data_IF_264979864963
#
_entry.id   IF_264979864963
#
_cell.length_a   1.000
_cell.length_b   1.000
_cell.length_c   1.000
_cell.angle_alpha   90.00
_cell.angle_beta   90.00
_cell.angle_gamma   90.00
#
_symmetry.space_group_name_H-M   'P 1'
#
loop_
_entity.id
_entity.type
_entity.pdbx_description
1 polymer ?
#
# COMPACT_ATOMS: atom_id res chain seq x y z
N UNK A 1 30.73 -19.90 -69.92
CA UNK A 1 31.78 -20.65 -68.89
C UNK A 1 32.13 -19.44 -67.92
N UNK A 2 30.94 -19.28 -67.64
CA UNK A 2 30.71 -18.28 -66.17
C UNK A 2 31.30 -18.83 -64.65
N UNK A 3 32.54 -19.13 -64.13
CA UNK A 3 32.48 -19.33 -62.88
C UNK A 3 31.82 -18.39 -61.52
N UNK A 4 30.91 -18.68 -60.92
CA UNK A 4 30.24 -18.18 -59.84
C UNK A 4 31.00 -18.50 -58.63
N UNK A 5 31.94 -17.64 -58.05
CA UNK A 5 32.82 -18.41 -56.74
C UNK A 5 31.44 -18.13 -55.67
N UNK A 6 31.33 -18.49 -54.84
CA UNK A 6 30.88 -19.54 -53.53
C UNK A 6 31.74 -18.52 -52.53
N UNK A 7 31.12 -17.15 -52.13
CA UNK A 7 31.89 -17.29 -50.68
C UNK A 7 31.39 -17.58 -49.48
N UNK A 8 32.34 -18.57 -49.29
CA UNK A 8 31.91 -18.87 -47.60
C UNK A 8 31.65 -18.15 -46.67
N UNK A 9 30.62 -17.51 -46.06
CA UNK A 9 30.34 -16.63 -44.74
C UNK A 9 30.86 -17.37 -43.56
N UNK A 10 31.59 -17.22 -42.90
CA UNK A 10 31.94 -18.11 -41.16
C UNK A 10 31.37 -17.70 -40.63
N UNK A 11 31.04 -18.64 -39.30
CA UNK A 11 30.38 -18.24 -38.18
C UNK A 11 30.32 -17.07 -37.56
N UNK A 12 28.91 -16.45 -37.21
CA UNK A 12 28.78 -14.85 -37.06
C UNK A 12 29.64 -15.66 -35.38
N UNK A 13 30.27 -14.28 -35.07
CA UNK A 13 30.85 -14.33 -33.37
C UNK A 13 29.37 -14.45 -32.09
N UNK A 14 29.71 -15.36 -31.85
CA UNK A 14 28.66 -15.77 -30.51
C UNK A 14 28.99 -14.53 -29.49
N UNK A 15 27.91 -13.61 -29.82
CA UNK A 15 27.77 -12.58 -28.58
C UNK A 15 27.64 -13.39 -27.34
N UNK A 16 29.13 -13.55 -26.25
CA UNK A 16 28.62 -13.79 -25.04
C UNK A 16 28.01 -12.51 -23.87
N UNK A 17 26.86 -12.68 -23.72
CA UNK A 17 26.14 -11.93 -22.94
C UNK A 17 26.88 -11.67 -21.32
N UNK A 18 27.44 -10.68 -21.12
CA UNK A 18 27.80 -10.35 -19.91
C UNK A 18 26.85 -10.81 -18.78
N UNK A 19 27.53 -11.14 -17.55
CA UNK A 19 26.81 -10.93 -16.46
C UNK A 19 25.33 -10.13 -16.85
N UNK A 20 24.00 -10.76 -16.13
CA UNK A 20 23.23 -9.80 -16.17
C UNK A 20 23.62 -8.96 -14.43
N UNK A 21 23.47 -7.90 -14.68
CA UNK A 21 23.73 -7.37 -13.47
C UNK A 21 22.05 -7.05 -13.13
N UNK A 22 22.05 -7.49 -12.05
CA UNK A 22 20.52 -7.52 -11.30
C UNK A 22 20.66 -6.08 -10.81
N UNK A 23 19.73 -5.36 -11.47
CA UNK A 23 19.51 -3.72 -11.34
C UNK A 23 19.19 -4.11 -9.56
N UNK A 24 19.42 -3.66 -8.92
CA UNK A 24 18.57 -3.61 -7.33
C UNK A 24 18.17 -2.35 -7.20
N UNK A 25 16.66 -2.93 -7.50
CA UNK A 25 15.64 -1.63 -7.50
C UNK A 25 15.69 -0.96 -6.43
N UNK A 26 15.49 0.21 -6.21
CA UNK A 26 15.56 0.88 -4.80
C UNK A 26 14.35 0.94 -4.31
N UNK A 27 13.96 0.53 -3.15
CA UNK A 27 12.78 0.38 -2.19
C UNK A 27 11.87 1.14 -2.23
N UNK A 28 10.41 0.97 -2.64
CA UNK A 28 8.99 1.98 -2.38
C UNK A 28 9.57 2.66 -1.23
N UNK A 29 9.28 2.12 -0.08
CA UNK A 29 9.16 3.09 1.12
C UNK A 29 10.73 2.76 1.69
N UNK A 30 11.07 3.69 2.74
CA UNK A 30 12.55 3.35 3.31
C UNK A 30 12.06 4.10 4.48
N UNK A 31 12.57 3.31 5.80
CA UNK A 31 12.61 4.41 7.04
C UNK A 31 13.96 4.05 7.62
N UNK A 32 14.77 5.53 7.77
CA UNK A 32 16.03 5.29 7.92
C UNK A 32 16.23 5.85 9.56
N UNK A 33 16.13 5.42 10.16
CA UNK A 33 16.58 5.49 11.92
C UNK A 33 15.70 6.79 12.45
N UNK A 34 14.19 6.90 12.47
CA UNK A 34 12.91 7.83 12.37
C UNK A 34 12.74 8.05 13.92
N UNK A 35 12.56 8.60 14.39
CA UNK A 35 12.79 8.97 15.51
C UNK A 35 11.26 10.11 15.86
N UNK A 36 10.39 9.93 16.31
CA UNK A 36 9.73 10.74 16.22
C UNK A 36 8.63 11.15 17.65
N UNK A 37 8.46 12.30 18.04
CA UNK A 37 7.50 12.61 19.34
C UNK A 37 6.32 13.70 19.03
N UNK A 38 4.94 13.72 19.54
CA UNK A 38 3.84 14.76 19.62
C UNK A 38 4.45 15.51 20.39
N UNK A 39 3.61 16.82 20.09
CA UNK A 39 4.21 18.09 20.74
C UNK A 39 3.73 17.71 22.26
N UNK A 40 4.56 17.90 23.46
CA UNK A 40 3.80 17.39 24.68
C UNK A 40 3.80 16.31 24.88
N UNK A 41 3.93 15.76 24.43
CA UNK A 41 3.78 14.02 24.48
C UNK A 41 5.11 12.71 24.68
N UNK A 42 5.15 11.87 25.26
CA UNK A 42 6.28 11.18 24.90
C UNK A 42 6.65 10.82 23.30
N UNK A 43 7.98 9.96 23.67
CA UNK A 43 8.16 9.70 21.75
C UNK A 43 7.57 8.55 21.37
N UNK A 44 7.00 8.68 20.28
CA UNK A 44 5.96 8.01 19.30
C UNK A 44 7.02 6.71 18.46
N UNK A 45 7.93 6.92 18.13
CA UNK A 45 8.82 6.33 17.27
C UNK A 45 10.19 6.48 18.02
N UNK A 46 11.09 5.60 17.89
CA UNK A 46 12.42 5.36 18.30
C UNK A 46 12.99 4.42 17.89
N UNK A 47 14.02 5.71 17.34
CA UNK A 47 15.57 4.57 16.46
C UNK A 47 14.51 3.60 14.94
N UNK A 48 13.46 4.19 14.65
CA UNK A 48 12.54 3.14 13.63
C UNK A 48 13.41 2.99 12.43
N UNK A 49 13.74 2.12 11.77
CA UNK A 49 14.21 1.21 10.74
C UNK A 49 13.24 0.38 9.68
N UNK A 50 12.53 0.68 8.45
CA UNK A 50 11.99 -0.45 7.81
C UNK A 50 12.57 -0.12 6.40
N UNK A 51 12.03 -1.26 5.50
CA UNK A 51 12.32 -1.52 4.06
C UNK A 51 10.72 -1.93 3.76
N UNK A 52 10.36 -1.09 2.70
CA UNK A 52 9.52 -1.99 2.37
C UNK A 52 9.92 -2.21 0.39
N UNK A 53 10.11 -3.51 -0.08
CA UNK A 53 10.19 -3.33 -1.66
C UNK A 53 9.30 -2.90 -2.79
N UNK A 54 9.26 -2.73 -3.97
CA UNK A 54 8.20 -2.66 -4.73
C UNK A 54 7.81 -3.65 -5.15
N UNK A 55 6.16 -3.22 -4.71
CA UNK A 55 4.87 -4.91 -5.39
C UNK A 55 4.95 -5.29 -3.99
N UNK A 56 5.61 -5.28 -2.61
CA UNK A 56 4.85 -6.24 -1.13
C UNK A 56 3.98 -5.18 -0.49
N UNK A 57 3.28 -5.98 -0.53
CA UNK A 57 2.29 -5.79 1.14
C UNK A 57 2.63 -5.81 2.42
N UNK A 58 3.19 -4.75 3.09
CA UNK A 58 3.62 -5.08 4.35
C UNK A 58 2.19 -4.71 5.34
N UNK A 59 1.62 -5.72 6.33
CA UNK A 59 0.73 -5.59 6.76
C UNK A 59 1.64 -5.12 8.47
N UNK A 60 1.72 -4.10 8.81
CA UNK A 60 2.05 -3.92 10.48
C UNK A 60 1.01 -3.86 11.34
N UNK A 61 1.16 -4.34 12.15
CA UNK A 61 0.45 -5.10 13.10
C UNK A 61 0.68 -4.68 14.68
N UNK A 62 0.17 -4.11 15.15
CA UNK A 62 0.37 -3.44 16.70
C UNK A 62 -0.51 -2.97 17.63
N UNK A 63 -0.53 -3.09 19.18
CA UNK A 63 -1.54 -2.10 20.14
C UNK A 63 -1.94 -1.22 19.33
N UNK A 64 -3.37 -0.44 19.76
CA UNK A 64 -3.80 1.12 19.88
C UNK A 64 -2.70 1.71 20.33
N UNK A 65 -1.56 2.93 19.67
CA UNK A 65 -0.60 3.89 20.11
C UNK A 65 0.84 3.55 20.11
N UNK A 66 0.81 2.24 19.03
CA UNK A 66 1.89 1.67 18.61
C UNK A 66 2.99 2.20 17.52
N UNK A 67 1.95 3.70 17.07
CA UNK A 67 2.61 4.46 16.14
C UNK A 67 2.35 3.89 15.00
N UNK A 68 1.56 3.10 14.22
CA UNK A 68 1.50 2.61 13.04
C UNK A 68 0.72 3.65 12.10
N UNK A 69 -0.32 4.54 12.40
CA UNK A 69 -0.56 5.46 11.89
C UNK A 69 0.16 6.39 11.50
N UNK A 70 1.12 6.87 12.47
CA UNK A 70 2.21 7.94 12.90
C UNK A 70 2.90 7.56 11.35
N UNK A 71 3.55 6.33 11.46
CA UNK A 71 4.38 6.11 10.33
C UNK A 71 3.66 5.69 8.85
N UNK A 72 2.58 5.62 8.71
CA UNK A 72 1.71 6.42 7.27
C UNK A 72 1.53 7.77 7.06
N UNK A 73 1.54 8.61 8.36
CA UNK A 73 1.74 10.37 8.20
C UNK A 73 2.91 10.49 7.77
N UNK A 74 3.91 9.67 7.93
CA UNK A 74 5.73 10.05 7.85
C UNK A 74 5.56 9.97 6.28
N UNK A 75 5.09 9.02 5.93
CA UNK A 75 5.67 8.54 3.96
C UNK A 75 4.69 9.65 3.55
N UNK A 76 3.27 9.95 3.70
CA UNK A 76 2.81 11.05 2.99
C UNK A 76 2.92 12.57 3.46
N UNK A 77 4.14 12.80 4.16
CA UNK A 77 4.64 13.90 4.39
C UNK A 77 3.49 14.55 5.40
N UNK A 78 2.43 14.23 5.85
CA UNK A 78 1.47 15.03 7.04
C UNK A 78 2.11 15.20 8.42
N UNK A 79 3.37 14.60 8.94
CA UNK A 79 4.26 14.52 9.74
C UNK A 79 5.67 14.72 9.03
N UNK A 80 6.57 15.25 9.82
CA UNK A 80 8.41 15.07 9.56
C UNK A 80 8.62 14.38 10.60
N UNK A 81 9.54 13.68 10.27
CA UNK A 81 10.25 13.06 11.45
C UNK A 81 11.13 14.15 12.30
N UNK A 82 11.62 13.92 13.77
CA UNK A 82 12.37 15.05 14.46
C UNK A 82 13.96 14.38 14.14
N UNK A 83 14.29 13.00 13.85
CA UNK A 83 15.18 12.54 13.06
C UNK A 83 14.89 11.47 12.42
N UNK A 84 16.02 11.15 11.45
CA UNK A 84 16.33 10.07 10.43
C UNK A 84 15.65 10.75 9.28
N UNK A 85 15.12 10.01 8.64
CA UNK A 85 14.81 9.90 7.06
C UNK A 85 13.51 9.01 6.74
N UNK A 86 12.66 9.48 6.19
CA UNK A 86 11.58 9.00 5.42
C UNK A 86 11.92 9.00 3.95
N UNK A 87 12.16 7.81 3.35
CA UNK A 87 12.38 7.82 1.69
C UNK A 87 11.31 7.35 0.79
N UNK A 88 10.72 7.76 0.04
CA UNK A 88 9.60 7.50 -0.67
C UNK A 88 10.16 7.31 -2.34
N UNK A 89 10.69 6.25 -3.07
CA UNK A 89 11.28 5.95 -4.38
C UNK A 89 12.43 6.06 -4.45
N UNK A 90 13.37 6.29 -3.28
CA UNK A 90 14.86 6.87 -2.90
C UNK A 90 15.01 8.07 -2.82
N UNK A 91 13.92 8.76 -2.97
CA UNK A 91 14.08 9.97 -2.05
C UNK A 91 13.09 10.36 -1.20
N UNK A 92 14.29 11.73 -0.17
CA UNK A 92 13.89 12.15 1.25
C UNK A 92 12.17 12.47 0.90
N UNK A 93 11.45 12.44 1.49
CA UNK A 93 9.92 13.35 1.65
C UNK A 93 10.17 14.29 1.62
N UNK A 94 11.47 14.93 2.43
CA UNK A 94 11.14 16.71 3.00
C UNK A 94 11.79 17.23 1.61
N UNK A 95 12.56 16.30 0.71
CA UNK A 95 12.49 17.16 -0.87
C UNK A 95 11.34 17.17 -1.77
N UNK A 96 10.62 16.42 -1.24
CA UNK A 96 9.39 15.95 -2.34
C UNK A 96 8.66 17.63 -2.59
N UNK A 97 8.34 18.28 -3.56
CA UNK A 97 6.76 19.03 -3.22
C UNK A 97 5.43 18.07 -2.58
N UNK A 98 5.30 18.91 -1.66
CA UNK A 98 4.37 18.48 -0.40
C UNK A 98 3.06 16.97 -1.51
N UNK A 99 2.61 18.39 -1.93
CA UNK A 99 0.98 17.74 -3.56
C UNK A 99 1.50 16.59 -4.08
N UNK A 100 2.91 16.99 -4.99
CA UNK A 100 3.58 15.73 -6.07
C UNK A 100 3.16 14.79 -4.98
N UNK A 101 4.05 14.49 -3.81
CA UNK A 101 4.43 13.29 -2.99
C UNK A 101 2.85 12.61 -2.84
N UNK A 102 2.03 13.53 -2.28
CA UNK A 102 0.58 12.96 -1.84
C UNK A 102 -0.07 12.49 -3.48
N UNK A 103 -0.20 12.92 -4.41
CA UNK A 103 -0.32 12.48 -5.88
C UNK A 103 0.60 10.65 -6.23
N UNK A 104 1.59 10.81 -5.59
CA UNK A 104 2.47 8.92 -5.88
C UNK A 104 1.70 8.39 -4.77
N UNK A 105 1.63 8.52 -3.80
CA UNK A 105 0.70 7.89 -2.62
C UNK A 105 -0.85 7.64 -2.37
N UNK A 106 -1.19 6.95 -3.00
CA UNK A 106 -2.94 6.36 -2.74
C UNK A 106 -2.95 6.37 -0.54
N UNK A 107 -4.15 7.12 -0.30
CA UNK A 107 -4.01 7.02 1.08
C UNK A 107 -5.83 6.53 1.52
N UNK A 108 -5.79 5.21 1.96
CA UNK A 108 -7.39 5.09 2.71
C UNK A 108 -7.47 4.94 3.88
N UNK A 109 -8.20 6.07 4.60
CA UNK A 109 -8.55 6.37 5.69
C UNK A 109 -9.24 5.69 6.69
N UNK A 110 -9.33 5.20 8.06
CA UNK A 110 -9.63 4.51 8.75
C UNK A 110 -11.20 4.63 8.73
N UNK A 111 -11.72 5.83 8.40
CA UNK A 111 -13.53 6.45 8.50
C UNK A 111 -13.87 6.17 6.96
N UNK A 112 -13.04 5.93 5.99
CA UNK A 112 -13.22 5.93 4.49
C UNK A 112 -12.95 7.64 4.05
N UNK A 113 -13.63 8.22 5.19
CA UNK A 113 -13.71 9.96 4.88
C UNK A 113 -14.49 10.30 3.25
N UNK A 114 -15.42 9.38 2.75
CA UNK A 114 -15.97 9.97 1.86
C UNK A 114 -16.48 12.01 1.90
N UNK A 115 -16.76 12.32 0.77
CA UNK A 115 -16.90 13.70 1.14
C UNK A 115 -18.73 13.63 0.67
N UNK A 116 -19.34 13.71 2.26
CA UNK A 116 -20.76 13.39 2.01
C UNK A 116 -21.74 14.23 0.80
N UNK A 117 -21.53 15.34 0.66
CA UNK A 117 -22.19 16.01 -0.73
C UNK A 117 -21.74 15.88 -2.01
N UNK A 118 -21.03 14.58 -2.23
CA UNK A 118 -20.27 14.51 -3.73
C UNK A 118 -20.53 13.16 -3.67
N UNK A 119 -21.21 12.64 -5.05
CA UNK A 119 -21.62 11.71 -5.46
C UNK A 119 -20.48 10.67 -5.32
N UNK A 120 -20.50 9.28 -6.02
CA UNK A 120 -19.56 8.38 -5.79
C UNK A 120 -18.67 8.56 -7.09
N UNK A 121 -19.07 8.80 -8.02
CA UNK A 121 -18.00 9.15 -8.85
C UNK A 121 -17.40 10.41 -8.93
N UNK A 122 -17.89 11.51 -8.51
CA UNK A 122 -17.31 12.45 -7.65
C UNK A 122 -16.34 12.39 -6.96
N UNK A 123 -16.50 11.81 -5.77
CA UNK A 123 -15.51 11.43 -4.84
C UNK A 123 -14.21 10.95 -4.83
N UNK A 124 -14.19 9.72 -6.21
CA UNK A 124 -13.56 9.25 -7.14
C UNK A 124 -13.02 10.12 -8.04
N UNK A 125 -13.51 10.71 -8.55
CA UNK A 125 -12.75 11.64 -9.35
C UNK A 125 -12.12 13.42 -9.18
N UNK A 126 -12.38 13.36 -8.01
CA UNK A 126 -11.66 14.66 -6.92
C UNK A 126 -10.52 14.86 -7.08
N UNK A 127 -9.76 14.09 -7.50
CA UNK A 127 -8.12 14.26 -7.29
C UNK A 127 -7.55 14.20 -8.43
N UNK A 128 -8.10 13.56 -9.45
CA UNK A 128 -7.95 13.50 -11.27
C UNK A 128 -8.01 14.80 -11.79
N UNK A 129 -9.43 15.83 -11.20
CA UNK A 129 -9.80 16.62 -11.18
C UNK A 129 -8.99 18.08 -11.11
N UNK A 130 -8.73 17.95 -9.96
CA UNK A 130 -7.85 19.05 -9.17
C UNK A 130 -6.03 18.83 -9.79
N UNK A 131 -6.30 17.62 -10.07
CA UNK A 131 -4.97 17.06 -10.89
C UNK A 131 -4.49 17.85 -12.53
N UNK A 132 -5.97 18.53 -12.66
CA UNK A 132 -5.84 18.82 -14.38
C UNK A 132 -6.43 18.10 -15.28
N UNK A 133 -6.91 16.73 -15.10
CA UNK A 133 -7.02 15.66 -15.88
C UNK A 133 -8.21 16.63 -16.92
N UNK A 134 -8.56 16.07 -18.19
CA UNK A 134 -9.58 16.40 -19.11
C UNK A 134 -10.93 15.28 -18.68
N UNK A 135 -12.10 15.95 -18.57
CA UNK A 135 -13.40 15.49 -18.32
C UNK A 135 -13.27 14.17 -19.31
N UNK A 136 -13.80 13.96 -19.91
CA UNK A 136 -13.64 12.07 -20.36
C UNK A 136 -13.23 11.53 -20.26
N UNK A 137 -11.35 11.87 -19.83
CA UNK A 137 -10.37 11.40 -19.20
C UNK A 137 -10.67 10.50 -17.48
N UNK A 138 -11.33 11.72 -16.64
CA UNK A 138 -12.01 11.28 -15.48
C UNK A 138 -12.92 10.31 -15.77
N UNK A 139 -14.05 10.81 -16.51
CA UNK A 139 -15.24 10.01 -16.45
C UNK A 139 -14.85 8.22 -16.73
N UNK A 140 -13.79 8.39 -17.98
CA UNK A 140 -13.32 6.78 -18.64
C UNK A 140 -12.48 5.93 -17.14
N UNK A 141 -11.59 6.84 -16.50
CA UNK A 141 -10.91 6.76 -15.13
C UNK A 141 -11.95 6.16 -14.31
N UNK A 142 -13.05 6.64 -13.09
CA UNK A 142 -13.84 6.47 -12.67
C UNK A 142 -14.76 5.27 -13.28
N UNK A 143 -15.18 5.13 -14.37
CA UNK A 143 -15.54 3.69 -14.60
C UNK A 143 -14.28 2.53 -14.92
N UNK A 144 -13.36 2.54 -14.92
CA UNK A 144 -12.49 1.42 -14.73
C UNK A 144 -12.02 1.00 -13.42
N UNK A 145 -12.19 2.33 -12.39
CA UNK A 145 -11.84 2.23 -11.06
C UNK A 145 -13.25 1.15 -10.74
N UNK A 146 -14.79 1.89 -10.58
CA UNK A 146 -15.97 0.91 -10.40
C UNK A 146 -15.81 -0.15 -10.93
N UNK A 147 -16.01 -0.46 -12.20
CA UNK A 147 -15.49 -2.44 -12.03
C UNK A 147 -14.38 -2.70 -11.69
N UNK A 148 -12.95 -2.14 -11.28
CA UNK A 148 -12.41 -2.99 -10.59
C UNK A 148 -12.53 -3.07 -9.69
N UNK A 149 -13.40 -2.44 -8.55
CA UNK A 149 -13.70 -2.99 -6.92
C UNK A 149 -15.48 -3.52 -6.99
N UNK A 150 -16.06 -3.48 -8.28
CA UNK A 150 -16.77 -4.91 -8.33
C UNK A 150 -18.49 -4.25 -8.03
N UNK A 151 -18.18 -2.40 -8.62
CA UNK A 151 -19.31 -1.68 -8.59
C UNK A 151 -19.73 -1.51 -9.59
N UNK A 152 -20.78 -1.76 -10.64
CA UNK A 152 -20.89 -1.45 -11.82
C UNK A 152 -21.22 0.12 -11.84
N UNK A 153 -20.67 1.22 -13.00
CA UNK A 153 -20.65 2.37 -12.63
C UNK A 153 -22.49 2.84 -12.66
N UNK A 154 -23.06 2.33 -13.47
CA UNK A 154 -24.76 2.08 -13.70
C UNK A 154 -24.84 0.98 -12.47
N UNK A 155 -26.03 1.28 -11.01
CA UNK A 155 -26.22 2.36 -10.97
C UNK A 155 -25.23 3.29 -10.16
N UNK A 156 -23.82 2.75 -9.83
CA UNK A 156 -23.60 2.87 -8.33
C UNK A 156 -22.97 4.21 -8.88
N UNK A 157 -22.64 4.98 -9.80
CA UNK A 157 -21.60 6.63 -10.01
C UNK A 157 -22.42 7.66 -9.72
N UNK A 158 -23.79 7.85 -9.53
CA UNK A 158 -24.60 8.83 -9.09
C UNK A 158 -24.98 8.85 -7.46
N UNK A 159 -24.79 7.27 -6.95
CA UNK A 159 -25.20 7.33 -5.68
C UNK A 159 -24.70 8.68 -4.73
N UNK A 160 -24.88 8.36 -3.34
CA UNK A 160 -24.04 9.21 -2.76
C UNK A 160 -23.63 8.20 -1.39
N UNK A 161 -22.65 8.70 -0.56
CA UNK A 161 -22.08 7.79 0.27
C UNK A 161 -23.05 6.82 1.24
N UNK A 162 -24.35 7.47 1.85
CA UNK A 162 -25.10 7.71 2.18
C UNK A 162 -25.95 6.63 1.93
N UNK A 163 -26.08 6.21 0.87
CA UNK A 163 -27.05 4.90 0.18
C UNK A 163 -26.15 3.84 -0.10
N UNK A 164 -24.90 3.85 0.42
CA UNK A 164 -23.95 2.72 0.27
C UNK A 164 -23.96 2.02 1.27
N UNK A 165 -23.50 0.51 1.68
CA UNK A 165 -23.05 -0.24 2.84
C UNK A 165 -21.99 -0.03 3.00
N UNK A 166 -21.24 -0.08 4.22
CA UNK A 166 -20.25 0.25 4.99
C UNK A 166 -19.26 -0.43 4.01
N UNK A 167 -19.49 -1.75 3.51
CA UNK A 167 -18.08 -2.42 2.17
C UNK A 167 -18.25 -1.60 1.31
N UNK A 168 -19.28 -1.10 0.70
CA UNK A 168 -19.58 -0.46 -0.47
C UNK A 168 -18.84 0.83 -0.70
N UNK A 169 -18.99 1.98 0.89
CA UNK A 169 -18.41 2.87 0.95
C UNK A 169 -16.60 2.55 0.93
N UNK A 170 -16.68 1.37 1.59
CA UNK A 170 -14.75 1.24 1.68
C UNK A 170 -14.28 0.82 0.29
N UNK A 171 -14.73 -0.03 -0.50
CA UNK A 171 -14.10 -0.16 -2.29
C UNK A 171 -14.31 0.75 -2.58
N UNK A 172 -14.96 2.12 -2.30
CA UNK A 172 -15.07 3.59 -3.28
C UNK A 172 -14.05 4.16 -2.33
N UNK A 173 -13.50 4.17 -1.38
CA UNK A 173 -12.65 4.55 -0.75
C UNK A 173 -10.92 4.02 -1.65
N UNK A 174 -10.96 2.78 -1.85
CA UNK A 174 -10.30 2.45 -2.36
C UNK A 174 -9.48 3.01 -3.90
N UNK A 175 -10.77 2.85 -4.58
CA UNK A 175 -10.54 3.10 -5.97
C UNK A 175 -10.30 4.82 -5.68
N UNK A 176 -11.35 5.69 -4.98
CA UNK A 176 -10.46 7.18 -4.82
C UNK A 176 -8.96 6.89 -4.49
N UNK A 177 -8.38 5.99 -3.81
CA UNK A 177 -6.96 6.22 -3.49
C UNK A 177 -6.10 5.73 -4.67
N UNK A 178 -7.10 5.10 -5.35
CA UNK A 178 -6.18 4.46 -6.91
C UNK A 178 -6.38 5.68 -8.14
N UNK A 179 -7.50 6.51 -8.04
CA UNK A 179 -7.32 7.68 -8.69
C UNK A 179 -6.43 7.83 -9.78
N UNK A 180 -5.59 8.24 -9.33
CA UNK A 180 -4.16 8.59 -9.85
C UNK A 180 -3.07 7.80 -10.40
N UNK A 181 -3.34 6.42 -10.32
CA UNK A 181 -2.49 5.12 -10.03
C UNK A 181 -1.51 4.99 -9.28
N UNK A 182 -1.46 5.50 -8.34
CA UNK A 182 -0.34 5.47 -7.44
C UNK A 182 0.73 4.11 -7.26
N UNK A 183 2.00 4.50 -7.25
CA UNK A 183 2.76 3.34 -7.07
C UNK A 183 2.51 2.41 -5.67
N UNK A 184 2.17 4.02 -4.78
CA UNK A 184 2.36 2.97 -3.19
C UNK A 184 1.04 3.52 -2.90
N UNK A 185 0.58 2.39 -2.02
CA UNK A 185 -0.95 3.05 -1.29
C UNK A 185 -1.20 2.55 0.11
N UNK A 186 -1.39 3.25 0.71
CA UNK A 186 -1.50 3.61 2.54
C UNK A 186 -2.66 3.22 2.87
N UNK A 187 -2.95 2.10 3.46
CA UNK A 187 -4.15 1.97 4.26
C UNK A 187 -4.23 1.62 5.62
N UNK A 188 -5.30 2.83 6.64
CA UNK A 188 -5.06 2.70 8.17
C UNK A 188 -6.48 2.03 8.53
N UNK A 189 -6.29 0.99 9.21
CA UNK A 189 -7.04 -0.20 9.70
C UNK A 189 -8.68 0.06 8.64
N UNK A 190 -8.22 -0.68 7.31
CA UNK A 190 -9.53 -0.33 6.30
C UNK A 190 -10.49 -1.40 6.66
N UNK A 191 -10.32 -2.20 6.87
CA UNK A 191 -11.67 -2.97 7.35
C UNK A 191 -12.36 -3.29 8.60
N UNK A 192 -11.30 -2.47 9.85
CA UNK A 192 -12.16 -2.47 11.51
C UNK A 192 -13.21 -2.53 11.57
N UNK A 193 -14.03 -1.70 10.53
CA UNK A 193 -15.62 -1.39 11.57
C UNK A 193 -15.84 -2.27 10.71
N UNK A 194 -15.81 -3.42 10.28
CA UNK A 194 -16.59 -4.22 9.53
C UNK A 194 -17.16 -5.66 9.69
N UNK A 195 -17.92 -5.58 9.54
CA UNK A 195 -18.72 -7.59 10.31
C UNK A 195 -17.71 -8.61 9.50
N UNK A 196 -17.75 -9.32 10.14
CA UNK A 196 -16.62 -10.65 9.45
C UNK A 196 -16.71 -10.83 8.02
N UNK A 197 -18.31 -11.54 8.07
CA UNK A 197 -18.83 -11.75 6.23
C UNK A 197 -17.92 -10.75 5.46
N UNK A 198 -18.41 -9.45 5.11
CA UNK A 198 -18.10 -8.22 4.54
C UNK A 198 -16.41 -8.23 4.62
N UNK A 199 -15.44 -8.23 5.86
CA UNK A 199 -14.57 -8.56 5.85
C UNK A 199 -13.77 -9.17 4.80
N UNK A 200 -14.34 -10.91 5.21
CA UNK A 200 -13.76 -11.95 4.31
C UNK A 200 -14.00 -11.53 2.86
N UNK A 201 -14.98 -10.84 2.40
CA UNK A 201 -15.44 -10.55 1.05
C UNK A 201 -13.79 -9.47 0.60
N UNK A 202 -14.03 -8.19 1.46
CA UNK A 202 -13.74 -7.27 0.81
C UNK A 202 -11.36 -7.95 0.83
N UNK A 203 -11.34 -8.99 1.52
CA UNK A 203 -9.85 -9.44 1.69
C UNK A 203 -9.51 -10.08 0.55
N UNK A 204 -10.99 -10.65 -0.05
CA UNK A 204 -10.72 -11.25 -1.42
C UNK A 204 -10.62 -10.52 -2.34
N UNK A 205 -11.43 -9.51 -2.36
CA UNK A 205 -11.36 -8.06 -3.37
C UNK A 205 -10.23 -7.42 -3.53
N UNK A 206 -9.33 -7.49 -2.41
CA UNK A 206 -8.07 -7.03 -2.28
C UNK A 206 -6.97 -7.42 -2.99
N UNK A 207 -6.88 -8.81 -2.29
CA UNK A 207 -6.31 -9.63 -3.41
C UNK A 207 -5.97 -9.59 -4.88
N UNK A 208 -7.83 -9.55 -5.15
CA UNK A 208 -8.02 -10.04 -6.51
C UNK A 208 -7.10 -8.75 -7.72
N UNK A 209 -7.49 -7.63 -6.83
CA UNK A 209 -7.18 -5.85 -7.32
C UNK A 209 -5.51 -6.07 -6.88
N UNK A 210 -5.02 -6.35 -6.24
CA UNK A 210 -3.33 -6.52 -6.10
C UNK A 210 -2.99 -7.28 -6.68
N UNK A 211 -3.10 -8.76 -6.97
CA UNK A 211 -2.67 -9.42 -8.06
C UNK A 211 -3.10 -8.82 -9.19
N UNK A 212 -4.07 -7.96 -9.39
CA UNK A 212 -3.60 -7.28 -11.01
C UNK A 212 -3.31 -6.40 -11.16
N UNK A 213 -3.11 -5.29 -10.01
CA UNK A 213 -2.22 -3.92 -10.32
C UNK A 213 -0.65 -4.54 -9.65
N UNK A 214 -0.29 -4.95 -9.08
CA UNK A 214 1.01 -5.07 -8.10
C UNK A 214 1.51 -3.82 -7.43
N UNK A 215 1.05 -3.18 -6.90
CA UNK A 215 1.24 -1.80 -5.96
C UNK A 215 2.08 -2.30 -4.88
N UNK A 216 2.60 -1.03 -4.25
CA UNK A 216 2.86 -1.47 -3.20
C UNK A 216 2.22 -0.85 -2.18
N UNK A 217 2.41 -1.79 -0.88
CA UNK A 217 0.76 -1.31 -0.15
C UNK A 217 1.35 -1.35 1.30
N UNK A 218 1.46 -0.58 2.43
CA UNK A 218 1.54 -0.73 3.63
C UNK A 218 -0.10 -0.26 4.07
N UNK A 219 -0.30 -1.20 4.06
CA UNK A 219 -1.85 -1.90 5.67
C UNK A 219 -1.34 -1.72 7.02
N UNK A 220 -2.29 -0.93 8.13
CA UNK A 220 -1.66 -1.20 8.87
C UNK A 220 -3.23 -1.41 9.65
N UNK A 221 -2.82 -2.15 11.35
CA UNK A 221 -4.51 -2.89 11.76
C UNK A 221 -3.67 -3.38 12.84
N UNK A 222 -4.97 -3.54 13.61
CA UNK A 222 -5.06 -4.33 14.87
C UNK A 222 -4.59 -5.40 15.26
N UNK A 223 -5.67 -6.13 14.33
CA UNK A 223 -5.79 -7.69 14.06
C UNK A 223 -4.96 -8.51 13.71
N UNK A 224 -4.12 -9.13 14.01
CA UNK A 224 -3.20 -10.31 13.79
C UNK A 224 -3.49 -11.29 12.59
N UNK A 225 -4.98 -11.84 12.22
CA UNK A 225 -5.70 -12.19 11.37
C UNK A 225 -5.25 -12.00 9.86
N UNK A 226 -5.86 -10.04 9.93
CA UNK A 226 -5.99 -9.48 8.82
C UNK A 226 -4.43 -9.14 8.15
N UNK A 227 -3.65 -9.10 9.26
CA UNK A 227 -2.20 -8.67 8.77
C UNK A 227 -1.48 -10.25 7.83
N UNK A 228 -1.99 -11.27 8.48
CA UNK A 228 -2.09 -12.86 7.84
C UNK A 228 -2.80 -13.00 6.55
N UNK A 229 -3.41 -12.67 6.71
CA UNK A 229 -4.81 -12.58 5.61
C UNK A 229 -4.52 -11.48 4.36
N UNK A 230 -3.81 -10.51 4.45
CA UNK A 230 -3.05 -9.85 3.77
C UNK A 230 -1.76 -9.41 3.43
N UNK A 231 -0.88 -9.77 4.28
CA UNK A 231 0.68 -9.44 3.82
C UNK A 231 1.70 -10.39 3.41
N UNK A 232 2.08 -9.67 2.52
CA UNK A 232 3.48 -10.66 1.97
C UNK A 232 4.27 -10.56 2.95
N UNK A 233 4.04 -9.75 3.66
CA UNK A 233 5.44 -9.35 4.64
C UNK A 233 4.28 -8.59 5.67
N UNK A 234 4.70 -9.17 6.69
CA UNK A 234 4.59 -8.21 8.49
C UNK A 234 5.37 -8.15 9.22
N UNK A 235 4.95 -6.85 9.92
CA UNK A 235 5.97 -6.17 10.84
C UNK A 235 5.22 -6.16 12.03
N UNK A 236 5.84 -6.42 13.21
CA UNK A 236 5.39 -6.19 14.58
C UNK A 236 5.69 -5.27 15.23
N UNK A 237 4.41 -3.98 15.79
CA UNK A 237 5.21 -2.57 16.01
C UNK A 237 5.16 -2.79 17.65
N UNK A 238 5.38 -2.78 18.90
CA UNK A 238 5.38 -2.68 20.25
C UNK A 238 6.23 -1.40 20.82
N UNK A 239 5.45 -0.35 21.24
CA UNK A 239 5.64 0.90 21.77
C UNK A 239 6.63 1.83 20.88
N UNK A 240 6.27 2.19 19.84
CA UNK A 240 7.38 2.63 18.49
C UNK A 240 8.39 2.17 18.14
N UNK A 241 8.94 0.60 18.68
CA UNK A 241 9.92 -0.16 17.55
C UNK A 241 9.34 -1.30 17.11
N UNK A 242 10.03 -1.49 16.06
CA UNK A 242 10.18 -2.57 14.97
C UNK A 242 10.39 -4.01 15.69
N UNK A 243 9.72 -5.01 16.28
CA UNK A 243 9.50 -5.83 17.15
C UNK A 243 10.16 -7.06 16.20
N UNK A 244 9.42 -7.32 15.27
CA UNK A 244 10.08 -8.73 14.33
C UNK A 244 9.55 -7.63 12.86
N UNK A 245 9.76 -8.48 11.92
CA UNK A 245 9.45 -8.26 10.08
C UNK A 245 10.44 -9.41 9.76
N UNK A 246 9.08 -9.81 8.91
CA UNK A 246 9.25 -11.01 7.66
C UNK A 246 8.41 -11.76 7.09
N UNK A 247 8.37 -12.91 6.52
CA UNK A 247 6.91 -13.21 5.34
C UNK A 247 6.13 -13.91 7.25
N UNK A 248 5.05 -14.04 6.71
CA UNK A 248 3.85 -14.53 7.21
C UNK A 248 4.48 -16.00 8.14
N UNK A 249 4.89 -16.85 7.45
CA UNK A 249 5.67 -18.12 8.43
C UNK A 249 6.40 -17.80 9.49
N UNK A 250 7.30 -16.85 9.12
CA UNK A 250 8.75 -16.22 10.32
C UNK A 250 8.24 -15.79 11.27
N UNK A 251 7.30 -14.75 10.85
CA UNK A 251 6.01 -14.42 11.91
C UNK A 251 5.21 -15.33 12.81
N UNK A 252 4.80 -16.10 12.55
CA UNK A 252 4.09 -17.87 12.97
C UNK A 252 4.91 -18.03 13.64
N UNK A 253 6.43 -18.78 13.51
CA UNK A 253 7.11 -19.32 14.78
C UNK A 253 7.71 -18.33 14.88
N UNK A 254 7.51 -17.07 15.70
CA UNK A 254 8.17 -16.17 16.65
C UNK A 254 8.51 -16.99 17.88
N UNK A 255 9.70 -16.87 18.09
CA UNK A 255 9.69 -17.07 19.93
C UNK A 255 9.21 -15.81 20.65
N UNK A 256 9.60 -14.43 19.91
CA UNK A 256 9.32 -13.29 20.86
C UNK A 256 8.02 -13.10 22.06
N UNK A 257 8.20 -12.57 22.93
CA UNK A 257 6.79 -12.87 23.82
C UNK A 257 5.64 -11.77 23.19
N UNK A 258 6.47 -10.70 22.59
CA UNK A 258 5.34 -9.44 22.35
C UNK A 258 4.95 -10.53 21.29
N UNK A 259 5.45 -10.75 20.11
CA UNK A 259 5.03 -11.21 19.12
C UNK A 259 3.98 -12.38 19.52
N UNK A 260 4.05 -12.94 20.27
CA UNK A 260 3.21 -14.33 20.73
C UNK A 260 2.42 -14.01 21.55
N UNK A 261 2.23 -12.78 22.30
CA UNK A 261 1.29 -12.18 22.82
C UNK A 261 -0.14 -11.43 22.13
N UNK A 262 0.25 -11.36 20.91
CA UNK A 262 -0.40 -11.04 19.59
C UNK A 262 -0.92 -12.04 18.88
N UNK A 263 -0.08 -12.72 18.88
CA UNK A 263 -0.69 -14.66 18.11
C UNK A 263 -1.64 -15.66 18.95
N UNK A 264 -1.82 -15.21 19.88
CA UNK A 264 -2.40 -16.02 21.30
C UNK A 264 -3.65 -14.93 20.99
N UNK A 265 -4.00 -14.06 20.77
CA UNK A 265 -4.75 -13.27 20.88
C UNK A 265 -5.96 -13.82 19.62
N UNK A 266 -5.19 -14.45 18.68
CA UNK A 266 -6.05 -14.95 17.45
C UNK A 266 -6.94 -16.71 17.39
N UNK A 267 -7.83 -16.77 17.35
CA UNK A 267 -8.77 -17.80 17.62
C UNK A 267 -8.05 -19.02 16.68
N UNK A 268 -7.70 -18.60 15.50
CA UNK A 268 -7.59 -19.42 14.19
C UNK A 268 -6.11 -18.90 13.26
N UNK A 269 -4.71 -18.63 14.04
CA UNK A 269 -3.66 -18.65 12.95
C UNK A 269 -3.20 -19.86 13.06
N UNK A 270 -2.78 -20.32 11.73
CA UNK A 270 -2.16 -21.68 11.40
C UNK A 270 -1.13 -21.96 12.18
N UNK A 271 -1.51 -22.93 13.28
CA UNK A 271 -0.22 -23.72 14.22
C UNK A 271 0.63 -24.35 13.01
N UNK A 272 2.14 -23.80 12.42
CA UNK A 272 2.81 -24.67 11.53
C UNK A 272 3.70 -25.87 12.73
#
# INVERSE_FOLDING_TARGET
MWYVGRALLGPAPIMTLGPLRIVEMAPAIEYRDVSFSRPGSARVLDHFSLTVDAGDVLALVGRSGAGKTTLLKLVNRLLLPDAGAVLVEGRDTREWEPIALRRRVGYVLQDVGLFPHMSVADNIAVVPRLSGWEAARVTARVHVLLDLIGLPAEPFASRWPDELSGGQRQRVGVARALALDPPVLLMDEPFGALDPITRADLHAEFHRIQNRLRKTVIVVTHDMGEAFALGTKLGVLDNGALVACGPPAAIAASSDRRVRRLLDAVPAVPRV
#
